data_IF_766665811093
#
_entry.id   IF_766665811093
#
_cell.length_a   1.000
_cell.length_b   1.000
_cell.length_c   1.000
_cell.angle_alpha   90.00
_cell.angle_beta   90.00
_cell.angle_gamma   90.00
#
_symmetry.space_group_name_H-M   'P 1'
#
loop_
_entity.id
_entity.type
_entity.pdbx_description
1 polymer ?
#
# COMPACT_ATOMS: atom_id res chain seq x y z
N UNK A 1 -1.51 -2.82 21.75
CA UNK A 1 -2.03 -1.88 20.64
C UNK A 1 -1.81 -0.38 20.41
N UNK A 2 -2.47 -0.20 18.59
CA UNK A 2 -2.46 1.69 18.87
C UNK A 2 -3.56 1.74 19.23
N UNK A 3 -4.14 2.96 19.20
CA UNK A 3 -5.17 3.65 19.55
C UNK A 3 -6.19 3.16 19.14
N UNK A 4 -6.11 2.93 18.10
CA UNK A 4 -7.11 2.56 17.24
C UNK A 4 -7.59 1.03 16.88
N UNK A 5 -7.14 0.26 17.81
CA UNK A 5 -7.41 -0.90 18.00
C UNK A 5 -6.19 -1.73 16.75
N UNK A 6 -5.31 -1.54 16.59
CA UNK A 6 -4.57 -2.15 15.26
C UNK A 6 -3.40 -2.66 16.29
N UNK A 7 -2.67 -4.01 16.01
CA UNK A 7 -2.02 -4.67 16.33
C UNK A 7 -0.29 -3.27 15.86
N UNK A 8 0.44 -3.41 16.91
CA UNK A 8 2.02 -2.56 16.28
C UNK A 8 2.56 -3.49 15.90
N UNK A 9 3.57 -3.06 14.64
CA UNK A 9 3.81 -4.23 13.98
C UNK A 9 5.14 -3.25 13.36
N UNK A 10 6.21 -4.06 13.30
CA UNK A 10 7.66 -3.23 12.85
C UNK A 10 7.61 -3.55 10.88
N UNK A 11 8.20 -2.95 10.36
CA UNK A 11 8.88 -3.20 8.83
C UNK A 11 8.71 -4.35 8.24
N UNK A 12 8.47 -5.37 9.10
CA UNK A 12 9.00 -6.79 8.92
C UNK A 12 7.75 -7.54 9.47
N UNK A 13 6.31 -6.68 9.84
CA UNK A 13 4.92 -7.74 10.17
C UNK A 13 5.05 -8.28 12.10
N UNK A 14 6.62 -8.11 12.27
CA UNK A 14 6.67 -8.58 13.54
C UNK A 14 5.83 -7.73 14.84
N UNK A 15 5.07 -8.48 15.69
CA UNK A 15 4.42 -7.47 16.76
C UNK A 15 5.38 -7.72 18.13
N UNK A 16 5.17 -7.04 19.51
CA UNK A 16 6.31 -7.18 20.34
C UNK A 16 6.20 -8.17 20.86
N UNK A 17 5.65 -9.54 20.72
CA UNK A 17 5.85 -10.45 21.38
C UNK A 17 6.79 -11.47 20.49
N UNK A 18 8.03 -12.13 21.40
CA UNK A 18 8.95 -12.93 20.17
C UNK A 18 8.32 -14.21 19.61
N UNK A 19 8.69 -13.89 17.83
CA UNK A 19 7.89 -14.88 17.27
C UNK A 19 6.66 -14.91 16.96
N UNK A 20 5.72 -13.76 17.23
CA UNK A 20 4.54 -13.62 16.62
C UNK A 20 4.79 -12.33 15.54
N UNK A 21 3.85 -12.84 14.45
CA UNK A 21 3.64 -12.02 13.61
C UNK A 21 2.38 -11.65 13.33
N UNK A 22 1.71 -10.50 12.63
CA UNK A 22 0.61 -10.14 12.12
C UNK A 22 0.26 -9.10 11.38
N UNK A 23 -0.43 -9.53 9.96
CA UNK A 23 -0.35 -9.02 8.58
C UNK A 23 -2.01 -8.88 8.31
N UNK A 24 -1.68 -7.99 6.92
CA UNK A 24 -3.12 -7.56 6.74
C UNK A 24 -3.86 -6.56 7.58
N UNK A 25 -5.03 -6.68 7.84
CA UNK A 25 -5.84 -5.26 8.06
C UNK A 25 -5.85 -5.35 9.62
N UNK A 26 -5.53 -6.47 10.26
CA UNK A 26 -4.89 -5.95 11.68
C UNK A 26 -4.39 -5.41 11.82
N UNK A 27 -3.05 -4.54 11.13
CA UNK A 27 -2.22 -3.66 11.48
C UNK A 27 -2.26 -2.51 10.89
N UNK A 28 -3.48 -2.20 10.34
CA UNK A 28 -3.61 -0.94 10.12
C UNK A 28 -3.33 0.35 9.04
N UNK A 29 -2.14 -0.80 8.43
CA UNK A 29 -1.37 -0.26 7.37
C UNK A 29 -2.20 0.22 6.16
N UNK A 30 -2.90 -0.50 5.38
CA UNK A 30 -3.77 -0.38 4.47
C UNK A 30 -4.46 -1.66 4.13
N UNK A 31 -6.10 -1.72 3.94
CA UNK A 31 -6.92 -2.41 3.93
C UNK A 31 -7.17 -3.21 2.59
N UNK A 32 -5.99 -3.40 2.53
CA UNK A 32 -5.87 -4.51 0.81
C UNK A 32 -5.37 -5.74 0.44
N UNK A 33 -6.47 -5.93 -0.02
CA UNK A 33 -5.57 -7.80 -0.21
C UNK A 33 -4.51 -8.06 -0.59
N UNK A 34 -3.91 -7.07 -1.53
CA UNK A 34 -2.45 -7.23 -2.16
C UNK A 34 -1.53 -6.32 -1.14
N UNK A 35 -2.08 -5.73 0.05
CA UNK A 35 -0.79 -5.10 1.27
C UNK A 35 -1.21 -6.37 1.64
N UNK A 36 -2.36 -7.07 2.23
CA UNK A 36 -2.04 -8.43 3.46
C UNK A 36 -1.24 -9.34 3.09
N UNK A 37 -1.81 -10.04 1.46
CA UNK A 37 -0.63 -11.22 0.96
C UNK A 37 0.90 -10.89 0.94
N UNK A 38 1.40 -9.33 0.96
CA UNK A 38 2.74 -9.09 0.71
C UNK A 38 3.29 -8.93 2.09
N UNK A 39 3.02 -8.71 3.41
CA UNK A 39 2.70 -8.94 4.58
C UNK A 39 2.79 -9.77 4.79
N UNK A 40 1.82 -11.02 4.73
CA UNK A 40 2.34 -12.30 4.79
C UNK A 40 3.26 -12.83 4.25
N UNK A 41 4.34 -12.70 2.89
CA UNK A 41 5.09 -13.26 2.30
C UNK A 41 5.89 -12.73 3.43
N UNK A 42 6.45 -11.52 3.47
CA UNK A 42 7.49 -10.46 4.41
C UNK A 42 8.15 -11.36 5.43
N UNK A 43 6.70 -11.50 6.27
CA UNK A 43 6.39 -12.01 7.86
C UNK A 43 7.14 -13.37 7.51
N UNK A 44 6.66 -14.22 6.64
CA UNK A 44 7.49 -15.48 6.41
C UNK A 44 8.83 -15.50 6.24
N UNK A 45 9.35 -15.04 4.84
CA UNK A 45 10.31 -15.24 4.51
C UNK A 45 11.33 -14.34 6.04
N UNK A 46 10.74 -13.62 6.58
CA UNK A 46 11.81 -12.80 7.82
C UNK A 46 11.94 -14.16 8.93
N UNK A 47 10.69 -14.99 8.96
CA UNK A 47 10.72 -16.08 10.06
C UNK A 47 11.59 -17.21 9.91
N UNK A 48 11.75 -17.37 8.58
CA UNK A 48 12.54 -18.64 7.62
C UNK A 48 14.06 -17.89 7.39
N UNK A 49 14.24 -16.21 8.12
CA UNK A 49 16.19 -16.12 8.26
C UNK A 49 16.32 -15.26 6.84
N UNK A 50 15.67 -15.40 5.80
CA UNK A 50 15.87 -14.56 5.25
C UNK A 50 15.95 -13.55 4.85
N UNK A 51 16.29 -12.55 4.06
CA UNK A 51 16.55 -11.20 3.68
C UNK A 51 15.46 -11.04 3.42
N UNK A 52 14.87 -9.58 3.69
CA UNK A 52 13.68 -9.13 3.45
C UNK A 52 13.49 -7.64 3.15
N UNK A 53 12.80 -7.13 1.87
CA UNK A 53 12.90 -5.90 2.10
C UNK A 53 11.15 -5.19 2.69
N UNK A 54 11.22 -4.34 2.99
CA UNK A 54 9.50 -3.82 3.50
C UNK A 54 9.10 -3.80 2.46
N UNK A 55 7.45 -3.42 2.87
CA UNK A 55 6.78 -2.75 1.95
C UNK A 55 6.86 -1.28 1.90
N UNK A 56 7.19 -1.11 0.37
CA UNK A 56 7.06 0.35 -0.17
C UNK A 56 5.32 0.48 -0.27
N UNK A 57 5.26 1.42 0.52
CA UNK A 57 3.77 2.10 0.51
C UNK A 57 3.66 3.01 -0.60
N UNK A 58 4.42 3.79 -1.08
CA UNK A 58 4.37 4.70 -1.83
C UNK A 58 4.31 3.64 -3.88
N UNK A 59 3.91 2.42 -3.27
CA UNK A 59 4.06 1.51 -4.62
C UNK A 59 2.78 0.95 -4.68
N UNK A 60 2.23 0.94 -3.33
CA UNK A 60 0.80 0.60 -3.51
C UNK A 60 -0.32 1.33 -4.35
N UNK A 61 -1.20 0.54 -5.27
CA UNK A 61 -2.31 0.73 -5.54
C UNK A 61 -3.61 0.58 -5.18
N UNK A 62 -4.31 1.38 -5.15
CA UNK A 62 -5.73 1.65 -4.94
C UNK A 62 -6.32 1.59 -5.99
N UNK A 63 -7.73 0.70 -6.18
CA UNK A 63 -8.78 0.88 -6.74
C UNK A 63 -10.15 0.58 -6.76
N UNK A 64 -11.36 1.54 -7.41
CA UNK A 64 -12.37 0.92 -6.79
C UNK A 64 -13.60 0.63 -8.45
N UNK A 65 -14.03 -0.47 -8.11
CA UNK A 65 -14.18 -1.38 -9.93
C UNK A 65 -15.49 -0.92 -9.56
N UNK A 66 -15.57 0.09 -10.27
CA UNK A 66 -16.83 0.56 -10.95
C UNK A 66 -16.65 0.99 -12.30
N UNK A 67 -18.37 1.04 -12.76
CA UNK A 67 -18.07 0.81 -14.76
C UNK A 67 -18.04 2.79 -14.61
N UNK A 68 -17.62 3.85 -15.28
CA UNK A 68 -15.85 3.15 -15.35
C UNK A 68 -14.83 3.14 -13.98
N UNK A 69 -13.93 1.70 -14.54
CA UNK A 69 -12.70 2.29 -12.85
C UNK A 69 -11.88 2.99 -12.64
N UNK A 70 -11.82 3.01 -11.14
CA UNK A 70 -10.89 4.35 -11.02
C UNK A 70 -9.44 3.61 -10.25
N UNK A 71 -8.30 3.88 -10.31
CA UNK A 71 -7.43 3.28 -9.95
C UNK A 71 -6.01 4.61 -9.81
N UNK A 72 -5.40 4.33 -8.54
CA UNK A 72 -4.55 5.54 -8.11
C UNK A 72 -3.55 4.43 -7.19
N UNK A 73 -2.14 5.12 -7.94
CA UNK A 73 -1.07 4.95 -6.97
C UNK A 73 0.29 6.19 -6.92
N UNK A 74 1.31 6.01 -6.07
CA UNK A 74 1.75 7.35 -5.78
C UNK A 74 1.27 8.55 -4.95
N UNK A 75 2.09 9.42 -5.74
CA UNK A 75 1.36 10.80 -5.45
C UNK A 75 0.20 11.42 -5.85
N UNK A 76 -0.57 12.18 -5.16
CA UNK A 76 -1.54 12.89 -5.62
C UNK A 76 -1.09 14.23 -6.12
N UNK A 77 -2.23 15.29 -6.82
CA UNK A 77 -2.44 16.46 -7.03
C UNK A 77 -1.66 17.10 -6.17
N UNK A 78 -2.82 17.22 -5.03
CA UNK A 78 -2.85 17.85 -3.66
C UNK A 78 -1.25 17.96 -2.83
N UNK A 79 -0.42 16.18 -3.16
CA UNK A 79 0.93 15.96 -2.42
C UNK A 79 1.49 17.02 -3.10
N UNK A 80 1.37 17.48 -4.45
CA UNK A 80 2.07 18.58 -5.80
C UNK A 80 2.28 19.93 -5.23
N UNK A 81 0.49 20.23 -4.78
CA UNK A 81 0.47 21.47 -4.74
C UNK A 81 0.70 21.56 -2.74
N UNK A 82 0.70 20.45 -2.39
CA UNK A 82 1.23 20.96 -0.71
C UNK A 82 2.53 21.40 -0.73
N UNK A 83 3.26 20.97 -1.48
CA UNK A 83 5.04 20.73 -1.48
C UNK A 83 6.16 19.88 -1.09
N UNK A 84 5.10 18.36 -1.33
CA UNK A 84 5.03 17.06 -0.75
C UNK A 84 6.63 16.73 -1.70
N UNK A 85 6.52 16.97 -3.05
CA UNK A 85 7.47 16.66 -4.16
C UNK A 85 6.97 17.79 -5.36
N UNK A 86 8.43 18.27 -6.33
CA UNK A 86 8.32 18.57 -7.36
C UNK A 86 7.94 17.76 -8.33
N UNK A 87 6.98 17.86 -8.96
CA UNK A 87 6.73 17.28 -10.49
C UNK A 87 5.71 18.34 -11.29
N UNK A 88 6.08 17.54 -12.69
CA UNK A 88 5.04 18.29 -13.70
C UNK A 88 3.97 16.97 -13.98
N UNK A 89 2.76 18.29 -13.62
CA UNK A 89 1.30 17.48 -13.91
C UNK A 89 0.57 17.26 -15.26
N UNK A 90 0.03 16.31 -15.78
CA UNK A 90 -0.40 16.36 -17.17
C UNK A 90 -2.20 15.14 -17.48
N UNK A 91 -2.57 15.92 -17.58
CA UNK A 91 -3.89 15.22 -18.00
C UNK A 91 -4.39 14.72 -19.15
N UNK A 92 -4.53 13.65 -19.62
CA UNK A 92 -5.16 13.11 -20.92
C UNK A 92 -6.68 12.83 -20.75
N UNK A 93 -7.18 13.25 -21.63
CA UNK A 93 -9.04 12.85 -21.62
C UNK A 93 -9.14 11.56 -22.10
N UNK A 94 -9.74 10.35 -21.88
CA UNK A 94 -9.93 9.41 -21.94
C UNK A 94 -10.45 8.99 -23.51
N UNK A 95 -11.34 9.83 -23.48
CA UNK A 95 -12.28 10.46 -25.07
C UNK A 95 -11.38 10.46 -26.16
N UNK A 96 -10.24 11.07 -25.85
CA UNK A 96 -9.19 11.25 -27.24
C UNK A 96 -8.54 9.91 -27.26
N UNK A 97 -8.81 8.42 -26.52
CA UNK A 97 -7.91 7.61 -27.14
C UNK A 97 -8.84 6.45 -27.79
N UNK A 98 -8.09 6.23 -29.08
CA UNK A 98 -8.85 5.26 -30.19
C UNK A 98 -9.56 4.26 -29.93
N UNK A 99 -9.21 3.82 -28.52
CA UNK A 99 -9.25 2.16 -28.05
C UNK A 99 -10.46 2.37 -26.76
N UNK A 100 -10.50 3.59 -26.30
CA UNK A 100 -11.86 4.00 -25.18
C UNK A 100 -13.55 3.60 -25.78
N UNK A 101 -14.11 3.19 -26.86
CA UNK A 101 -15.01 2.85 -27.41
C UNK A 101 -15.10 1.54 -27.06
#
# INVERSE_FOLDING_TARGET
>A
LKDSGHVKTDKVSRTSAPGIYAAGDVTGVFALASVAAMQGRIAMYHFLGDAVTPLNLKAVSSNVFTDPEIATVGYSQADVDGGRIDARVVKLPLLRNPRAK
#
